data_IF_280348262401
#
_entry.id   IF_280348262401
#
_cell.length_a   1.000
_cell.length_b   1.000
_cell.length_c   1.000
_cell.angle_alpha   90.00
_cell.angle_beta   90.00
_cell.angle_gamma   90.00
#
_symmetry.space_group_name_H-M   'P 1'
#
loop_
_entity.id
_entity.type
_entity.pdbx_description
1 polymer ?
#
# COMPACT_ATOMS: atom_id res chain seq x y z
N UNK A 1 -15.67 22.95 28.09
CA UNK A 1 -16.76 22.58 26.99
C UNK A 1 -16.34 22.10 26.27
N UNK A 2 -16.43 20.74 25.83
CA UNK A 2 -16.21 20.67 24.31
C UNK A 2 -17.10 20.88 23.39
N UNK A 3 -16.66 21.86 22.74
CA UNK A 3 -17.07 22.56 21.20
C UNK A 3 -18.04 20.98 20.03
N UNK A 4 -18.95 21.02 19.95
CA UNK A 4 -19.96 20.53 18.90
C UNK A 4 -19.44 20.39 17.37
N UNK A 5 -18.19 20.01 16.84
CA UNK A 5 -18.07 19.97 15.47
C UNK A 5 -19.47 19.64 14.93
N UNK A 6 -19.24 20.24 13.68
CA UNK A 6 -20.70 19.81 12.55
C UNK A 6 -20.00 18.84 11.59
N UNK A 7 -20.92 17.88 11.37
CA UNK A 7 -20.28 16.92 10.16
C UNK A 7 -19.83 17.62 8.74
N UNK A 8 -18.77 17.52 8.75
CA UNK A 8 -18.34 17.85 7.39
C UNK A 8 -19.49 17.54 5.81
N UNK A 9 -19.65 18.15 5.17
CA UNK A 9 -20.20 17.63 3.85
C UNK A 9 -19.63 16.39 3.28
N UNK A 10 -20.22 15.46 3.06
CA UNK A 10 -19.94 14.03 3.02
C UNK A 10 -19.59 14.13 1.10
N UNK A 11 -18.68 13.52 0.45
CA UNK A 11 -18.38 13.62 -1.10
C UNK A 11 -19.59 12.75 -1.36
N UNK A 12 -20.38 13.12 -2.60
CA UNK A 12 -21.18 11.54 -3.04
C UNK A 12 -20.27 10.38 -3.53
N UNK A 13 -20.95 9.94 -3.61
CA UNK A 13 -19.95 8.46 -3.64
C UNK A 13 -20.17 8.83 -5.85
N UNK A 14 -18.29 8.66 -6.36
CA UNK A 14 -18.72 8.25 -7.48
C UNK A 14 -19.39 7.31 -7.64
N UNK A 15 -20.22 7.21 -9.62
CA UNK A 15 -20.79 5.94 -10.10
C UNK A 15 -19.74 5.22 -9.94
N UNK A 16 -20.06 3.59 -9.66
CA UNK A 16 -19.24 2.81 -10.08
C UNK A 16 -19.80 2.04 -11.43
N UNK A 17 -18.39 2.26 -12.35
CA UNK A 17 -18.79 1.72 -13.85
C UNK A 17 -18.84 0.52 -13.68
N UNK A 18 -20.23 0.45 -15.18
CA UNK A 18 -20.74 -1.15 -15.18
C UNK A 18 -19.69 -1.55 -16.28
N UNK A 19 -20.39 -3.29 -15.44
CA UNK A 19 -19.25 -4.04 -16.39
C UNK A 19 -19.12 -4.09 -18.03
N UNK A 20 -20.06 -3.64 -18.05
CA UNK A 20 -20.62 -3.28 -20.12
C UNK A 20 -19.75 -2.15 -20.53
N UNK A 21 -19.82 -1.22 -19.88
CA UNK A 21 -18.74 0.00 -20.12
C UNK A 21 -17.17 -0.40 -20.28
N UNK A 22 -16.73 -1.43 -19.11
CA UNK A 22 -15.29 -1.93 -18.85
C UNK A 22 -14.82 -3.09 -19.85
N UNK A 23 -15.89 -4.16 -20.51
CA UNK A 23 -15.97 -5.05 -21.26
C UNK A 23 -15.77 -4.72 -23.22
N UNK A 24 -15.26 -4.75 -23.49
CA UNK A 24 -15.03 -4.04 -25.12
C UNK A 24 -15.63 -5.01 -25.30
N UNK A 25 -16.79 -5.21 -26.70
CA UNK A 25 -17.81 -5.77 -26.78
C UNK A 25 -17.19 -6.90 -28.27
N UNK A 26 -15.90 -6.95 -27.91
CA UNK A 26 -15.46 -8.41 -29.38
C UNK A 26 -14.05 -8.45 -28.60
N UNK A 27 -13.97 -8.74 -27.58
CA UNK A 27 -12.31 -9.20 -27.67
C UNK A 27 -11.60 -10.27 -28.59
N UNK A 28 -12.41 -11.24 -29.30
CA UNK A 28 -11.93 -11.75 -29.48
C UNK A 28 -11.99 -11.44 -31.48
N UNK A 29 -12.19 -10.42 -32.06
CA UNK A 29 -12.24 -9.42 -33.08
C UNK A 29 -11.16 -9.19 -33.10
N UNK A 30 -10.14 -8.59 -31.75
CA UNK A 30 -9.02 -7.95 -31.27
C UNK A 30 -7.77 -8.64 -32.40
N UNK A 31 -7.38 -8.66 -33.94
CA UNK A 31 -6.53 -9.21 -34.50
C UNK A 31 -5.48 -8.53 -34.03
N UNK A 32 -4.22 -9.17 -33.36
CA UNK A 32 -3.12 -8.28 -32.45
C UNK A 32 -2.26 -8.57 -33.41
N UNK A 33 -1.83 -7.35 -34.05
CA UNK A 33 -0.69 -7.28 -34.81
C UNK A 33 0.36 -7.67 -34.44
N UNK A 34 1.58 -8.67 -35.26
CA UNK A 34 2.68 -8.82 -34.71
C UNK A 34 3.47 -7.73 -34.48
N UNK A 35 3.82 -7.32 -33.06
CA UNK A 35 4.70 -6.09 -32.93
C UNK A 35 6.59 -6.63 -33.33
N UNK A 36 7.05 -6.53 -34.24
CA UNK A 36 8.18 -6.56 -34.44
C UNK A 36 9.13 -6.13 -33.49
N UNK A 37 9.80 -6.09 -32.31
CA UNK A 37 10.93 -5.61 -31.66
C UNK A 37 12.60 -5.56 -32.56
N UNK A 38 12.74 -4.81 -32.43
CA UNK A 38 14.02 -4.47 -32.95
C UNK A 38 15.32 -5.11 -32.54
N UNK A 39 16.07 -5.81 -33.51
CA UNK A 39 16.92 -7.04 -33.03
C UNK A 39 17.66 -6.29 -32.19
N UNK A 40 18.30 -6.95 -31.35
CA UNK A 40 18.80 -6.29 -30.10
C UNK A 40 18.35 -5.43 -28.57
N UNK A 41 17.26 -5.92 -29.22
CA UNK A 41 16.41 -4.99 -27.38
C UNK A 41 16.77 -6.14 -26.36
N UNK A 42 17.31 -5.51 -25.44
CA UNK A 42 17.99 -6.13 -23.79
C UNK A 42 16.51 -6.11 -23.26
N UNK A 43 16.28 -7.52 -23.12
CA UNK A 43 14.69 -7.27 -21.86
C UNK A 43 15.13 -6.48 -21.02
N UNK A 44 13.88 -5.69 -20.17
CA UNK A 44 14.30 -4.92 -18.56
C UNK A 44 14.73 -6.18 -18.07
N UNK A 45 15.55 -5.42 -16.73
CA UNK A 45 16.14 -6.40 -15.50
C UNK A 45 14.58 -6.70 -15.11
N UNK A 46 14.68 -7.81 -14.49
CA UNK A 46 14.06 -8.29 -13.55
C UNK A 46 14.05 -7.70 -12.61
N UNK A 47 12.65 -7.34 -11.52
CA UNK A 47 12.38 -6.35 -10.44
C UNK A 47 13.54 -7.44 -9.58
N UNK A 48 14.35 -6.74 -8.45
CA UNK A 48 14.83 -7.52 -7.73
C UNK A 48 13.87 -7.90 -6.47
N UNK A 49 12.99 -9.07 -6.70
CA UNK A 49 12.20 -9.96 -5.90
C UNK A 49 13.49 -9.90 -4.31
N UNK A 50 13.01 -8.78 -3.72
CA UNK A 50 13.98 -8.99 -1.81
C UNK A 50 12.69 -7.90 -1.53
N UNK A 51 12.22 -8.58 0.40
CA UNK A 51 11.96 -7.68 1.15
C UNK A 51 13.33 -6.32 0.91
N UNK A 52 13.18 -5.37 0.70
CA UNK A 52 14.26 -4.27 1.43
C UNK A 52 15.67 -4.43 2.10
N UNK A 53 16.92 -4.80 1.57
CA UNK A 53 18.00 -5.35 2.54
C UNK A 53 17.78 -4.22 3.71
N UNK A 54 17.21 -4.73 4.82
CA UNK A 54 17.55 -3.77 6.02
C UNK A 54 19.08 -3.44 6.25
N UNK A 55 19.66 -2.15 5.54
CA UNK A 55 21.07 -2.25 6.07
C UNK A 55 20.91 -1.74 7.77
N UNK A 56 22.35 -2.30 8.08
CA UNK A 56 22.70 -2.41 9.85
C UNK A 56 22.76 -1.18 10.55
N UNK A 57 21.17 -0.74 10.95
CA UNK A 57 21.40 0.65 10.88
C UNK A 57 20.15 0.62 11.80
N UNK A 58 18.87 -0.53 12.38
CA UNK A 58 18.03 -0.92 13.24
C UNK A 58 18.73 -1.70 14.80
N UNK A 59 20.11 -1.90 14.65
CA UNK A 59 20.18 -1.98 15.75
C UNK A 59 20.86 -1.38 17.06
N UNK A 60 20.92 0.15 16.83
CA UNK A 60 20.73 1.72 17.57
C UNK A 60 19.71 1.53 17.89
N UNK A 61 19.72 1.09 19.98
CA UNK A 61 19.31 1.86 20.78
C UNK A 61 17.86 1.19 21.46
N UNK A 62 17.96 0.00 21.50
CA UNK A 62 16.42 -0.49 22.50
C UNK A 62 17.10 -1.43 23.61
N UNK A 63 18.14 -0.72 24.38
CA UNK A 63 18.46 -0.90 25.53
C UNK A 63 17.11 -0.47 26.09
N UNK A 64 16.26 -1.65 26.43
CA UNK A 64 15.25 -1.64 27.63
C UNK A 64 15.88 -2.01 28.98
N UNK A 65 16.07 -1.35 30.00
CA UNK A 65 16.45 -1.32 31.21
C UNK A 65 15.37 -2.78 31.83
N UNK A 66 16.30 -4.04 31.89
CA UNK A 66 15.24 -5.13 32.11
C UNK A 66 15.18 -4.70 33.93
N UNK A 67 14.72 -3.61 34.25
CA UNK A 67 14.12 -3.34 35.87
C UNK A 67 13.25 -2.12 35.99
N UNK A 68 12.24 -1.76 34.94
CA UNK A 68 11.06 -0.82 35.54
C UNK A 68 10.05 -1.44 36.40
N UNK A 69 10.10 -1.55 37.54
CA UNK A 69 9.01 -2.14 38.21
C UNK A 69 8.11 -0.72 38.17
N UNK A 70 6.65 -2.02 37.69
CA UNK A 70 5.58 -0.88 37.51
C UNK A 70 4.77 -1.27 38.90
N UNK A 71 5.09 0.58 39.53
CA UNK A 71 4.25 0.89 40.74
C UNK A 71 2.65 1.02 40.11
N UNK A 72 2.01 0.35 40.69
CA UNK A 72 0.33 0.89 39.72
C UNK A 72 0.25 2.27 41.33
N UNK A 73 -0.30 2.84 40.78
CA UNK A 73 -0.63 4.07 41.08
C UNK A 73 -1.54 4.15 41.61
N UNK A 74 -2.39 2.73 41.77
CA UNK A 74 -2.97 3.13 43.03
C UNK A 74 -3.62 1.62 44.03
N UNK A 75 -2.62 2.13 45.06
CA UNK A 75 -2.60 1.21 46.02
C UNK A 75 -4.03 1.58 46.90
N UNK A 76 -4.95 0.14 46.43
CA UNK A 76 -5.59 0.18 47.51
C UNK A 76 -5.75 -0.24 49.03
N UNK A 77 -5.79 0.78 50.16
CA UNK A 77 -5.34 0.98 51.28
C UNK A 77 -5.89 -0.45 52.19
#
# INVERSE_FOLDING_TARGET
MPAKRKPKKSRPSAPKPSLLEVTPPDLDTIAVAPVSLPAGSTPPQAPKSGPPQRGAAFAAGSSRPAAQSRQYAFRRS
#
